data_IF_167785057101
#
_entry.id   IF_167785057101
#
_cell.length_a   1.000
_cell.length_b   1.000
_cell.length_c   1.000
_cell.angle_alpha   90.00
_cell.angle_beta   90.00
_cell.angle_gamma   90.00
#
_symmetry.space_group_name_H-M   'P 1'
#
loop_
_entity.id
_entity.type
_entity.pdbx_description
1 polymer ?
#
# COMPACT_ATOMS: atom_id res chain seq x y z
N UNK A 1 6.10 -20.04 8.92
CA UNK A 1 4.76 -19.93 9.79
C UNK A 1 3.85 -19.94 9.33
N UNK A 2 2.57 -19.46 9.81
CA UNK A 2 1.62 -19.74 9.69
C UNK A 2 0.42 -18.76 9.83
N UNK A 3 -0.99 -18.02 8.92
CA UNK A 3 -1.49 -17.23 9.35
C UNK A 3 -3.13 -17.90 8.96
N UNK A 4 -4.12 -17.04 9.52
CA UNK A 4 -5.27 -17.44 9.20
C UNK A 4 -5.84 -16.46 8.11
N UNK A 5 -6.49 -16.75 6.97
CA UNK A 5 -6.95 -15.70 5.98
C UNK A 5 -7.78 -16.11 4.84
N UNK A 6 -8.71 -15.52 4.31
CA UNK A 6 -9.66 -15.73 3.21
C UNK A 6 -9.08 -16.29 1.94
N UNK A 7 -9.33 -17.29 1.81
CA UNK A 7 -8.89 -18.24 0.36
C UNK A 7 -9.51 -17.68 -0.87
N UNK A 8 -9.26 -16.80 -1.70
CA UNK A 8 -10.07 -16.46 -2.89
C UNK A 8 -9.95 -17.29 -4.05
N UNK A 9 -11.14 -17.09 -5.08
CA UNK A 9 -11.48 -17.95 -6.16
C UNK A 9 -10.12 -18.38 -7.31
N UNK A 10 -9.57 -17.06 -7.22
CA UNK A 10 -8.15 -17.41 -8.42
C UNK A 10 -6.83 -17.25 -7.11
N UNK A 11 -7.03 -18.14 -6.21
CA UNK A 11 -6.05 -18.91 -4.92
C UNK A 11 -4.95 -18.17 -4.57
N UNK A 12 -5.57 -16.55 -4.27
CA UNK A 12 -5.11 -15.93 -3.75
C UNK A 12 -5.50 -15.86 -1.94
N UNK A 13 -5.13 -14.95 -1.14
CA UNK A 13 -5.68 -14.97 0.37
C UNK A 13 -5.12 -13.82 0.30
N UNK A 14 -6.75 -13.60 1.29
CA UNK A 14 -6.80 -11.95 1.85
C UNK A 14 -6.58 -12.38 3.50
N UNK A 15 -6.26 -11.04 3.98
CA UNK A 15 -6.04 -11.19 5.86
C UNK A 15 -7.27 -10.50 6.12
N UNK A 16 -8.21 -9.68 5.16
CA UNK A 16 -9.30 -8.80 5.59
C UNK A 16 -10.28 -9.68 4.67
N UNK A 17 -11.79 -9.13 5.16
CA UNK A 17 -12.86 -9.51 3.83
C UNK A 17 -13.41 -8.86 3.62
N UNK A 18 -13.40 -7.44 3.31
CA UNK A 18 -14.30 -6.17 3.00
C UNK A 18 -14.56 -6.56 1.27
N UNK A 19 -16.40 -5.83 2.06
CA UNK A 19 -17.16 -5.33 0.52
C UNK A 19 -16.85 -4.13 0.24
N UNK A 20 -16.41 -3.69 -0.60
CA UNK A 20 -16.02 -2.06 -1.55
C UNK A 20 -16.80 -1.86 -2.62
N UNK A 21 -17.33 -0.39 -1.95
CA UNK A 21 -18.15 0.28 -2.45
C UNK A 21 -16.91 1.25 -3.64
N UNK A 22 -16.79 1.31 -4.64
CA UNK A 22 -15.55 1.99 -5.56
C UNK A 22 -15.82 3.05 -6.57
N UNK A 23 -16.45 4.43 -6.56
CA UNK A 23 -16.63 5.13 -7.65
C UNK A 23 -15.62 4.91 -8.69
N UNK A 24 -15.84 4.64 -9.28
CA UNK A 24 -14.93 5.06 -10.60
C UNK A 24 -14.17 6.41 -11.30
N UNK A 25 -15.37 7.63 -10.70
CA UNK A 25 -14.69 8.57 -11.18
C UNK A 25 -15.70 9.90 -10.07
N UNK A 26 -14.80 11.10 -9.99
CA UNK A 26 -15.41 11.71 -8.81
C UNK A 26 -16.72 11.70 -8.99
N UNK A 27 -17.39 12.18 -10.10
CA UNK A 27 -18.89 12.81 -9.96
C UNK A 27 -19.62 11.41 -9.24
N UNK A 28 -19.17 9.94 -9.56
CA UNK A 28 -20.19 9.04 -8.31
C UNK A 28 -19.63 8.89 -7.07
N UNK A 29 -18.68 9.49 -6.63
CA UNK A 29 -18.23 10.01 -5.07
C UNK A 29 -19.27 10.07 -4.05
N UNK A 30 -20.30 11.01 -4.41
CA UNK A 30 -21.62 10.60 -3.48
C UNK A 30 -22.29 9.73 -3.51
N UNK A 31 -22.63 8.88 -4.55
CA UNK A 31 -23.39 8.05 -4.69
C UNK A 31 -22.97 6.98 -4.09
N UNK A 32 -21.96 6.58 -4.32
CA UNK A 32 -20.81 5.64 -3.78
C UNK A 32 -20.94 5.62 -2.06
N UNK A 33 -20.84 6.80 -1.82
CA UNK A 33 -20.97 7.18 -0.12
C UNK A 33 -22.04 6.68 0.50
N UNK A 34 -23.16 7.11 -0.10
CA UNK A 34 -24.62 6.90 0.25
C UNK A 34 -25.13 5.65 0.19
N UNK A 35 -24.68 4.89 -0.67
CA UNK A 35 -24.59 3.72 -1.03
C UNK A 35 -23.89 3.23 0.62
N UNK A 36 -22.77 3.19 1.02
CA UNK A 36 -21.96 2.90 1.42
C UNK A 36 -22.42 3.03 3.60
N UNK A 37 -23.41 4.21 3.73
CA UNK A 37 -23.43 4.63 4.76
C UNK A 37 -25.12 4.06 4.87
N UNK A 38 -25.87 3.24 3.90
CA UNK A 38 -27.32 2.58 3.89
C UNK A 38 -26.89 1.27 4.06
N UNK A 39 -25.92 0.50 3.71
CA UNK A 39 -24.89 -0.78 4.01
C UNK A 39 -23.78 -0.64 4.63
N UNK A 40 -24.23 -0.79 6.36
CA UNK A 40 -22.99 -1.00 7.50
C UNK A 40 -22.82 -2.52 6.97
N UNK A 41 -20.73 -1.85 7.39
CA UNK A 41 -20.40 -3.10 6.77
C UNK A 41 -19.60 -3.14 4.94
N UNK A 42 -20.17 -2.22 4.67
CA UNK A 42 -19.11 -1.90 3.08
C UNK A 42 -18.15 -0.95 3.64
N UNK A 43 -16.82 -0.77 2.75
CA UNK A 43 -16.39 0.21 2.81
C UNK A 43 -15.96 1.12 1.44
N UNK A 44 -15.87 2.32 1.80
CA UNK A 44 -16.11 3.32 0.73
C UNK A 44 -14.89 4.04 0.19
N UNK A 45 -14.30 4.23 -0.84
CA UNK A 45 -13.02 5.39 -0.98
C UNK A 45 -13.54 6.20 -1.62
N UNK A 46 -13.09 7.72 -1.87
CA UNK A 46 -13.48 8.48 -2.94
C UNK A 46 -12.07 9.15 -3.24
N UNK A 47 -12.17 9.67 -4.54
CA UNK A 47 -11.31 10.15 -4.97
C UNK A 47 -11.05 11.24 -6.45
N UNK A 48 -10.13 12.19 -6.31
CA UNK A 48 -10.39 12.75 -7.71
C UNK A 48 -10.62 12.63 -9.53
N UNK A 49 -10.53 11.71 -9.24
CA UNK A 49 -9.59 10.89 -10.48
C UNK A 49 -11.31 10.41 -11.67
N UNK A 50 -10.93 9.75 -12.54
CA UNK A 50 -11.85 8.70 -13.80
C UNK A 50 -12.17 9.37 -14.69
N UNK A 51 -12.20 10.72 -15.17
CA UNK A 51 -12.00 11.59 -16.48
C UNK A 51 -10.62 12.04 -17.03
N UNK A 52 -10.89 12.57 -17.65
CA UNK A 52 -9.72 13.39 -18.65
C UNK A 52 -8.34 13.15 -18.60
N UNK A 53 -8.20 11.64 -18.45
CA UNK A 53 -7.14 10.80 -18.20
C UNK A 53 -6.66 10.17 -20.16
N UNK A 54 -5.26 10.72 -20.36
CA UNK A 54 -5.17 9.81 -21.71
C UNK A 54 -3.60 9.35 -21.78
N UNK A 55 -3.33 8.87 -22.92
CA UNK A 55 -2.43 7.92 -23.15
C UNK A 55 -1.86 7.15 -21.50
N UNK A 56 -0.80 7.36 -21.66
CA UNK A 56 -0.18 6.32 -20.17
C UNK A 56 -0.78 6.41 -19.15
N UNK A 57 -1.25 7.97 -18.94
CA UNK A 57 -2.03 8.18 -17.51
C UNK A 57 -3.40 7.23 -17.57
N UNK A 58 -4.31 7.00 -18.52
CA UNK A 58 -5.69 6.13 -18.77
C UNK A 58 -4.97 4.57 -17.99
N UNK A 59 -3.59 4.19 -18.70
CA UNK A 59 -3.56 2.59 -18.69
C UNK A 59 -2.94 2.72 -17.05
N UNK A 60 -2.07 3.65 -16.56
CA UNK A 60 -1.99 3.17 -15.46
C UNK A 60 -3.21 4.03 -14.09
N UNK A 61 -3.60 4.70 -14.46
CA UNK A 61 -5.22 4.59 -13.44
C UNK A 61 -6.19 3.27 -13.69
N UNK A 62 -6.34 2.65 -14.81
CA UNK A 62 -6.77 2.08 -14.72
C UNK A 62 -5.93 0.56 -13.94
N UNK A 63 -4.74 0.57 -14.37
CA UNK A 63 -3.83 -0.48 -13.24
C UNK A 63 -4.27 -0.17 -11.38
N UNK A 64 -4.28 0.90 -11.28
CA UNK A 64 -4.12 1.24 -9.51
C UNK A 64 -5.53 1.01 -9.31
N UNK A 65 -6.78 1.35 -10.45
CA UNK A 65 -8.20 0.80 -9.74
C UNK A 65 -8.18 -0.34 -9.64
N UNK A 66 -7.97 -1.21 -11.02
CA UNK A 66 -7.95 -2.75 -10.68
C UNK A 66 -7.58 -3.41 -9.62
N UNK A 67 -6.54 -2.98 -9.66
CA UNK A 67 -5.34 -3.83 -8.70
C UNK A 67 -5.38 -3.49 -7.21
N UNK A 68 -6.11 -2.21 -6.77
CA UNK A 68 -6.86 -1.79 -5.57
C UNK A 68 -8.08 -2.74 -5.37
N UNK A 69 -9.26 -2.43 -6.28
CA UNK A 69 -10.55 -3.15 -5.75
C UNK A 69 -9.84 -4.89 -5.94
N UNK A 70 -8.90 -5.33 -6.77
CA UNK A 70 -8.54 -6.78 -7.24
C UNK A 70 -7.68 -7.16 -5.43
N UNK A 71 -7.69 -6.57 -4.76
CA UNK A 71 -7.03 -6.75 -3.78
C UNK A 71 -7.07 -8.11 -3.07
N UNK A 72 -6.54 -9.07 -2.69
CA UNK A 72 -7.05 -10.09 -1.85
C UNK A 72 -7.67 -9.85 -0.77
N UNK A 73 -7.61 -8.65 0.09
CA UNK A 73 -8.45 -8.24 1.35
C UNK A 73 -9.94 -8.10 1.02
N UNK A 74 -9.95 -7.74 -0.37
CA UNK A 74 -11.69 -7.55 -1.03
C UNK A 74 -12.28 -8.70 -1.21
N UNK A 75 -13.67 -9.11 -0.65
CA UNK A 75 -14.43 -10.42 -1.25
C UNK A 75 -15.32 -9.56 -2.20
N UNK A 76 -15.32 -8.75 -2.28
CA UNK A 76 -16.26 -8.30 -3.55
C UNK A 76 -16.33 -6.63 -4.27
N UNK A 77 -17.04 -5.99 -4.95
CA UNK A 77 -16.54 -4.89 -5.15
C UNK A 77 -17.91 -4.52 -5.88
N UNK A 78 -18.19 -3.24 -5.55
CA UNK A 78 -19.69 -2.65 -6.00
C UNK A 78 -18.71 -1.16 -6.91
N UNK A 79 -18.93 -1.33 -8.37
CA UNK A 79 -18.38 -0.27 -9.37
C UNK A 79 -19.31 0.80 -9.34
N UNK A 80 -19.13 1.95 -8.78
CA UNK A 80 -20.09 3.16 -8.99
C UNK A 80 -19.96 4.20 -10.22
N UNK A 81 -20.46 4.05 -11.67
CA UNK A 81 -20.03 4.57 -12.23
C UNK A 81 -21.14 5.96 -12.82
N UNK A 82 -20.83 7.02 -13.49
CA UNK A 82 -21.74 8.30 -14.13
C UNK A 82 -22.07 7.73 -15.07
N UNK A 83 -21.25 7.27 -15.76
CA UNK A 83 -21.87 6.74 -17.57
C UNK A 83 -21.40 7.67 -18.53
N UNK A 84 -20.29 8.43 -18.33
CA UNK A 84 -19.75 9.60 -19.69
C UNK A 84 -18.04 9.39 -19.23
N UNK A 85 -17.79 9.06 -17.81
CA UNK A 85 -16.36 8.51 -18.20
C UNK A 85 -15.61 8.14 -18.73
N UNK A 86 -14.45 8.27 -18.66
CA UNK A 86 -13.29 7.72 -19.77
C UNK A 86 -13.05 6.24 -18.81
N UNK A 87 -13.00 6.43 -17.87
CA UNK A 87 -12.71 5.04 -16.92
C UNK A 87 -13.90 4.32 -16.64
N UNK A 88 -14.72 3.52 -17.43
CA UNK A 88 -15.96 3.31 -16.68
C UNK A 88 -16.43 2.17 -15.80
N UNK A 89 -16.92 1.74 -15.05
CA UNK A 89 -17.26 0.41 -14.52
C UNK A 89 -16.77 -0.88 -14.90
N UNK A 90 -17.54 -0.84 -15.98
CA UNK A 90 -16.92 -1.88 -17.37
C UNK A 90 -15.74 -2.42 -17.90
N UNK A 91 -14.90 -1.22 -17.83
CA UNK A 91 -13.52 -1.35 -18.08
C UNK A 91 -12.78 -1.46 -16.70
N UNK A 92 -13.15 -1.49 -15.56
CA UNK A 92 -12.81 -2.05 -14.04
C UNK A 92 -12.91 -3.34 -13.92
N UNK A 93 -14.12 -3.60 -13.81
CA UNK A 93 -14.95 -4.74 -14.18
C UNK A 93 -14.17 -5.89 -14.93
N UNK A 94 -13.88 -5.65 -16.25
CA UNK A 94 -13.43 -6.57 -17.36
C UNK A 94 -11.66 -7.50 -16.87
N UNK A 95 -10.68 -5.95 -16.38
CA UNK A 95 -9.78 -6.39 -15.43
C UNK A 95 -10.23 -7.19 -14.48
N UNK A 96 -11.19 -7.15 -13.36
CA UNK A 96 -11.18 -7.30 -12.02
C UNK A 96 -12.11 -9.69 -12.41
N UNK A 97 -12.67 -9.43 -13.38
CA UNK A 97 -13.00 -10.70 -14.05
C UNK A 97 -12.36 -11.71 -14.44
N UNK A 98 -10.68 -11.15 -15.26
CA UNK A 98 -9.62 -11.96 -15.20
C UNK A 98 -8.87 -12.49 -14.02
N UNK A 99 -9.04 -11.85 -13.11
CA UNK A 99 -8.83 -12.47 -11.41
C UNK A 99 -10.05 -13.04 -10.85
N UNK A 100 -11.04 -13.66 -11.38
CA UNK A 100 -11.76 -13.86 -10.72
C UNK A 100 -12.50 -12.95 -9.58
N UNK A 101 -12.29 -11.66 -9.63
CA UNK A 101 -12.95 -10.85 -8.40
C UNK A 101 -14.63 -10.86 -8.58
N UNK A 102 -15.18 -10.97 -7.21
CA UNK A 102 -16.63 -11.05 -7.74
C UNK A 102 -17.03 -9.12 -7.98
N UNK A 103 -17.53 -8.89 -8.46
CA UNK A 103 -17.97 -7.15 -8.80
C UNK A 103 -19.33 -7.37 -9.64
N UNK A 104 -19.95 -6.39 -8.81
CA UNK A 104 -21.02 -5.51 -9.44
C UNK A 104 -20.65 -3.87 -9.64
N UNK A 105 -21.72 -3.31 -10.90
CA UNK A 105 -21.81 -2.31 -11.39
C UNK A 105 -23.26 -1.76 -11.65
N UNK A 106 -23.23 -0.22 -10.91
CA UNK A 106 -24.64 0.68 -11.56
C UNK A 106 -23.76 1.98 -12.01
N UNK A 107 -24.28 2.16 -13.10
CA UNK A 107 -24.33 3.83 -13.74
C UNK A 107 -25.38 4.57 -13.24
N UNK A 108 -24.99 6.05 -12.71
CA UNK A 108 -25.93 7.27 -12.35
C UNK A 108 -26.78 7.48 -13.78
N UNK A 109 -26.48 7.85 -14.97
CA UNK A 109 -26.95 7.93 -15.65
C UNK A 109 -27.82 6.62 -16.70
N UNK A 110 -27.66 5.63 -16.44
CA UNK A 110 -28.31 4.55 -17.13
C UNK A 110 -29.48 4.36 -16.03
N UNK A 111 -29.34 4.58 -15.37
CA UNK A 111 -30.30 4.49 -13.98
C UNK A 111 -31.48 5.24 -13.69
N UNK A 112 -31.00 6.59 -14.41
CA UNK A 112 -31.92 7.45 -14.61
C UNK A 112 -31.51 8.64 -12.76
N UNK A 113 -30.66 8.46 -12.30
CA UNK A 113 -30.33 9.54 -11.67
C UNK A 113 -30.03 9.05 -10.22
N UNK A 114 -29.45 10.28 -9.50
CA UNK A 114 -28.40 9.77 -8.21
C UNK A 114 -29.45 8.81 -6.94
N UNK A 115 -30.97 8.65 -7.07
CA UNK A 115 -31.74 8.06 -6.12
C UNK A 115 -32.06 6.46 -6.67
N UNK A 116 -32.15 6.20 -7.93
CA UNK A 116 -32.13 5.16 -8.56
C UNK A 116 -30.97 4.36 -8.68
N UNK A 117 -29.72 4.83 -8.29
CA UNK A 117 -28.17 4.33 -8.88
C UNK A 117 -28.43 3.90 -7.09
N UNK A 118 -28.48 4.92 -5.89
CA UNK A 118 -28.25 4.72 -4.39
C UNK A 118 -29.39 3.30 -4.35
N UNK A 119 -30.44 3.41 -4.63
CA UNK A 119 -31.32 2.22 -4.26
C UNK A 119 -30.77 0.51 -4.90
N UNK A 120 -29.93 1.03 -6.01
CA UNK A 120 -30.10 -0.62 -6.86
C UNK A 120 -28.81 -1.21 -6.74
N UNK A 121 -28.03 -0.24 -6.11
CA UNK A 121 -26.34 -0.27 -5.36
C UNK A 121 -26.41 -0.76 -4.01
N UNK A 122 -27.46 -0.39 -3.04
CA UNK A 122 -27.93 -0.90 -2.24
C UNK A 122 -27.77 -2.19 -2.00
N UNK A 123 -28.88 -2.53 -2.97
CA UNK A 123 -29.12 -4.27 -2.89
C UNK A 123 -28.24 -4.79 -3.45
N UNK A 124 -27.03 -4.26 -4.35
CA UNK A 124 -26.07 -5.29 -4.67
C UNK A 124 -25.11 -5.29 -3.42
N UNK A 125 -25.00 -4.12 -2.79
CA UNK A 125 -23.53 -4.05 -1.94
C UNK A 125 -24.53 -5.22 -0.90
N UNK A 126 -25.57 -5.25 -0.43
CA UNK A 126 -26.01 -6.23 1.00
C UNK A 126 -26.16 -7.44 0.47
N UNK A 127 -26.19 -8.22 -1.32
CA UNK A 127 -25.94 -9.05 -1.43
C UNK A 127 -24.41 -9.62 -1.78
N UNK A 128 -23.29 -8.55 -1.96
CA UNK A 128 -21.99 -8.95 -1.79
C UNK A 128 -21.58 -8.93 -0.33
N UNK A 129 -21.96 -8.53 0.83
CA UNK A 129 -22.22 -8.92 1.81
C UNK A 129 -22.44 -10.34 2.74
N UNK A 130 -23.62 -10.34 1.74
CA UNK A 130 -24.34 -11.85 2.24
C UNK A 130 -23.01 -12.87 1.99
N UNK A 131 -22.68 -12.70 0.39
CA UNK A 131 -21.69 -13.43 0.08
C UNK A 131 -20.44 -13.49 0.83
N UNK A 132 -20.06 -12.51 0.83
CA UNK A 132 -18.36 -12.06 1.94
C UNK A 132 -18.59 -12.89 3.25
N UNK A 133 -20.05 -12.88 3.63
CA UNK A 133 -19.98 -13.43 5.13
C UNK A 133 -20.02 -14.80 5.24
N UNK A 134 -20.10 -15.81 4.25
CA UNK A 134 -20.22 -17.08 3.99
C UNK A 134 -18.42 -17.51 3.62
N UNK A 135 -17.50 -16.84 3.62
CA UNK A 135 -15.91 -17.10 3.58
C UNK A 135 -15.46 -17.10 5.10
N UNK A 136 -14.84 -18.60 5.23
CA UNK A 136 -14.26 -18.77 6.82
C UNK A 136 -12.69 -18.44 6.44
N UNK A 137 -12.23 -18.16 7.52
CA UNK A 137 -10.39 -18.28 7.50
C UNK A 137 -10.00 -19.61 7.55
N UNK A 138 -9.18 -19.54 6.36
CA UNK A 138 -8.39 -20.94 6.58
C UNK A 138 -6.91 -20.68 6.86
N UNK A 139 -6.04 -22.02 7.24
CA UNK A 139 -4.33 -22.11 7.91
C UNK A 139 -3.68 -21.69 5.84
N UNK A 140 -3.26 -20.89 6.10
CA UNK A 140 -1.99 -20.64 5.09
C UNK A 140 -1.07 -20.51 5.42
N UNK A 141 0.18 -20.11 4.42
CA UNK A 141 1.56 -20.47 5.12
C UNK A 141 1.99 -18.89 4.43
N UNK A 142 2.56 -18.71 5.36
CA UNK A 142 3.85 -16.98 5.08
C UNK A 142 4.28 -17.02 4.06
N UNK A 143 4.50 -18.08 3.03
CA UNK A 143 4.72 -17.88 1.97
C UNK A 143 3.84 -17.44 0.73
N UNK A 144 2.55 -16.95 1.23
CA UNK A 144 1.61 -16.50 0.42
C UNK A 144 1.49 -14.98 0.74
N UNK A 145 2.26 -14.18 1.92
CA UNK A 145 1.85 -12.64 2.47
C UNK A 145 2.76 -12.27 0.82
N UNK A 146 2.15 -11.11 0.66
CA UNK A 146 3.16 -9.69 0.37
C UNK A 146 2.83 -8.68 1.34
N UNK A 147 3.99 -8.29 1.50
CA UNK A 147 3.83 -7.15 2.71
C UNK A 147 4.52 -5.56 1.64
N UNK A 148 3.68 -5.05 1.70
CA UNK A 148 4.39 -3.43 1.37
C UNK A 148 5.46 -2.76 2.67
N UNK A 149 6.60 -2.22 2.47
CA UNK A 149 6.90 -1.45 3.41
C UNK A 149 7.11 -0.20 3.32
N UNK A 150 7.19 1.04 4.27
CA UNK A 150 6.93 2.34 3.98
C UNK A 150 7.70 2.96 5.20
N UNK A 151 7.89 4.63 4.93
CA UNK A 151 8.89 4.83 5.90
C UNK A 151 8.54 6.01 5.72
N UNK A 152 7.88 7.07 6.67
CA UNK A 152 7.03 8.31 6.87
C UNK A 152 7.41 8.91 7.91
N UNK A 153 7.42 10.46 7.93
CA UNK A 153 8.25 11.22 8.87
C UNK A 153 9.27 10.74 9.84
N UNK A 154 10.10 10.26 8.53
CA UNK A 154 11.43 10.11 8.84
C UNK A 154 12.05 11.04 9.99
N UNK A 155 12.93 10.33 10.95
CA UNK A 155 13.99 10.39 11.92
C UNK A 155 15.38 9.98 11.23
N UNK A 156 16.56 10.62 12.54
CA UNK A 156 17.93 10.24 12.12
C UNK A 156 17.73 8.64 12.82
N UNK A 157 16.83 8.17 13.76
CA UNK A 157 16.53 7.27 14.56
C UNK A 157 16.03 6.01 13.31
N UNK A 158 15.02 6.42 12.68
CA UNK A 158 14.44 5.74 11.99
C UNK A 158 15.58 4.35 11.08
N UNK A 159 16.77 4.91 10.57
CA UNK A 159 17.77 4.34 10.01
C UNK A 159 18.43 3.70 11.29
N UNK A 160 18.49 3.85 12.00
CA UNK A 160 19.43 2.57 13.19
C UNK A 160 18.67 1.76 13.99
N UNK A 161 17.40 1.79 14.29
CA UNK A 161 16.11 1.26 14.92
C UNK A 161 15.79 1.06 14.17
N UNK A 162 13.73 1.43 13.38
CA UNK A 162 12.55 0.69 12.73
C UNK A 162 13.04 0.28 11.53
N UNK A 163 13.83 1.24 10.80
CA UNK A 163 14.27 0.47 9.44
C UNK A 163 14.98 -0.81 9.37
N UNK A 164 15.96 -0.76 10.15
CA UNK A 164 17.13 -2.15 10.27
C UNK A 164 16.17 -3.14 10.59
N UNK A 165 15.26 -2.91 11.50
CA UNK A 165 14.42 -3.95 12.39
C UNK A 165 13.47 -4.24 11.68
N UNK A 166 12.41 -3.64 11.26
CA UNK A 166 11.51 -3.94 9.62
C UNK A 166 12.71 -4.93 8.71
N UNK A 167 13.62 -4.22 8.37
CA UNK A 167 14.70 -5.02 7.54
C UNK A 167 14.97 -6.34 8.13
N UNK A 168 15.00 -7.24 9.53
CA UNK A 168 15.05 -8.20 9.78
C UNK A 168 13.94 -9.22 9.49
N UNK A 169 12.67 -7.98 9.82
CA UNK A 169 11.15 -8.73 9.76
C UNK A 169 11.36 -9.38 7.81
N UNK A 170 11.15 -8.35 7.10
CA UNK A 170 11.75 -8.44 5.93
C UNK A 170 12.24 -10.02 5.01
N UNK A 171 13.17 -9.95 5.71
CA UNK A 171 14.55 -11.55 5.51
C UNK A 171 13.61 -12.57 6.05
N UNK A 172 12.87 -12.38 7.31
CA UNK A 172 12.03 -13.37 7.96
C UNK A 172 11.01 -13.88 6.84
N UNK A 173 10.35 -12.80 6.14
CA UNK A 173 9.13 -13.18 5.06
C UNK A 173 9.49 -13.62 4.19
N UNK A 174 10.61 -13.48 3.44
CA UNK A 174 11.39 -13.66 2.61
C UNK A 174 11.81 -14.98 2.60
N UNK A 175 12.43 -15.48 3.66
CA UNK A 175 12.91 -16.71 3.58
C UNK A 175 11.61 -17.53 3.71
N UNK A 176 10.83 -17.30 4.71
CA UNK A 176 9.44 -18.18 4.32
C UNK A 176 9.19 -18.49 3.08
N UNK A 177 9.63 -17.58 2.54
CA UNK A 177 8.77 -17.63 1.07
C UNK A 177 7.85 -16.86 0.33
N UNK A 178 7.55 -15.72 1.23
CA UNK A 178 6.89 -14.58 0.97
C UNK A 178 7.82 -13.49 -0.06
N UNK A 179 6.51 -12.37 0.11
CA UNK A 179 7.26 -10.78 -0.72
C UNK A 179 7.03 -10.07 0.07
N UNK A 180 8.22 -9.28 0.37
CA UNK A 180 8.54 -8.05 0.12
C UNK A 180 8.60 -6.79 -0.53
N UNK A 181 8.02 -5.66 -0.32
CA UNK A 181 7.82 -4.49 -1.46
C UNK A 181 8.49 -3.56 -0.75
N UNK A 182 9.23 -3.49 -1.08
CA UNK A 182 9.96 -1.59 -1.51
C UNK A 182 9.53 -0.73 -1.79
N UNK A 183 9.02 0.43 -1.61
CA UNK A 183 8.70 1.61 -3.27
C UNK A 183 9.33 2.88 -2.70
N UNK A 184 9.66 4.09 -3.14
CA UNK A 184 9.51 4.91 -2.65
C UNK A 184 10.64 5.76 -3.40
N UNK A 185 11.19 5.72 -4.68
CA UNK A 185 11.96 5.20 -5.47
C UNK A 185 12.95 6.86 -5.16
N UNK A 186 12.41 7.38 -4.45
CA UNK A 186 13.00 9.29 -4.54
C UNK A 186 13.95 8.97 -3.13
N UNK A 187 14.05 7.77 -2.29
CA UNK A 187 14.36 7.45 -1.12
C UNK A 187 15.55 6.86 -1.27
N UNK A 188 15.73 6.18 -2.52
CA UNK A 188 16.63 5.34 -2.94
C UNK A 188 17.92 6.21 -3.35
N UNK A 189 17.68 7.28 -3.99
CA UNK A 189 18.43 8.61 -4.29
C UNK A 189 20.15 8.98 -3.43
N UNK A 190 21.38 8.43 -3.84
CA UNK A 190 22.51 8.28 -3.42
C UNK A 190 23.12 7.02 -2.71
N UNK A 191 22.15 6.15 -2.57
CA UNK A 191 21.90 4.88 -1.78
C UNK A 191 21.54 3.49 -3.06
N UNK A 192 20.93 4.02 -4.02
CA UNK A 192 20.38 2.98 -5.52
C UNK A 192 21.76 1.96 -5.82
N UNK A 193 23.51 2.68 -5.54
CA UNK A 193 24.26 1.34 -5.99
C UNK A 193 24.90 0.13 -4.46
N UNK A 194 23.98 0.46 -3.51
CA UNK A 194 23.82 -0.36 -2.25
C UNK A 194 22.83 -1.52 -2.93
N UNK A 195 21.49 -1.16 -3.22
CA UNK A 195 19.97 -1.98 -3.93
C UNK A 195 20.88 -2.35 -5.37
N UNK A 196 21.79 -2.05 -6.08
CA UNK A 196 22.07 -2.75 -7.29
C UNK A 196 23.06 -3.67 -6.82
N UNK A 197 23.88 -3.86 -6.20
CA UNK A 197 24.78 -4.96 -5.97
C UNK A 197 23.89 -5.86 -5.21
N UNK A 198 22.73 -5.82 -4.57
CA UNK A 198 22.03 -6.70 -4.29
C UNK A 198 20.94 -7.56 -5.66
N UNK A 199 20.94 -7.29 -6.91
CA UNK A 199 20.24 -7.59 -7.92
C UNK A 199 20.32 -9.48 -7.78
N UNK A 200 19.49 -9.71 -8.40
CA UNK A 200 19.54 -10.98 -8.46
C UNK A 200 20.13 -11.46 -10.38
N UNK A 201 20.00 -10.18 -10.65
CA UNK A 201 20.76 -10.22 -12.57
C UNK A 201 20.89 -8.88 -12.69
N UNK A 202 21.65 -8.72 -14.03
CA UNK A 202 21.80 -7.36 -14.68
C UNK A 202 20.83 -6.97 -14.79
N UNK A 203 19.65 -7.49 -15.13
CA UNK A 203 17.98 -6.98 -15.98
C UNK A 203 17.66 -6.05 -14.49
N UNK A 204 17.99 -6.90 -13.20
CA UNK A 204 17.32 -5.69 -12.15
C UNK A 204 18.03 -5.40 -12.12
N UNK A 205 19.13 -4.83 -11.80
CA UNK A 205 20.12 -3.96 -11.30
C UNK A 205 20.57 -2.91 -12.50
N UNK A 206 20.19 -2.85 -13.80
CA UNK A 206 20.05 -1.68 -14.87
C UNK A 206 18.49 -1.58 -14.51
N UNK A 207 16.94 -2.05 -14.02
CA UNK A 207 16.03 -1.27 -13.47
C UNK A 207 16.44 -0.11 -12.77
N UNK A 208 17.00 -0.67 -11.45
CA UNK A 208 17.27 -0.06 -10.45
C UNK A 208 17.75 1.51 -10.95
N UNK A 209 19.02 1.24 -11.50
CA UNK A 209 19.71 2.52 -12.15
C UNK A 209 19.09 3.10 -12.86
N UNK A 210 18.07 2.59 -13.97
CA UNK A 210 17.09 3.18 -15.08
C UNK A 210 16.27 4.10 -13.96
N UNK A 211 15.10 3.43 -12.95
CA UNK A 211 13.67 4.01 -12.07
C UNK A 211 14.58 5.42 -11.62
N UNK A 212 15.68 5.18 -10.67
CA UNK A 212 16.77 6.28 -9.69
C UNK A 212 16.87 7.38 -10.56
N UNK A 213 17.86 7.10 -11.84
CA UNK A 213 18.15 8.19 -12.59
C UNK A 213 16.87 9.27 -13.47
N UNK A 214 15.85 8.21 -13.63
CA UNK A 214 14.39 8.86 -14.20
C UNK A 214 13.77 9.44 -13.11
N UNK A 215 13.92 9.10 -12.10
CA UNK A 215 13.34 9.80 -10.67
C UNK A 215 14.30 11.49 -10.75
N UNK A 216 15.52 11.25 -10.30
CA UNK A 216 16.32 12.45 -10.18
C UNK A 216 15.97 13.49 -11.55
N UNK A 217 16.39 13.21 -12.98
CA UNK A 217 16.08 13.90 -14.37
C UNK A 217 14.44 14.24 -14.02
N UNK A 218 13.31 13.56 -13.17
CA UNK A 218 11.93 14.19 -13.62
C UNK A 218 11.81 15.36 -12.40
N UNK A 219 12.48 15.78 -11.36
CA UNK A 219 12.85 16.42 -10.54
C UNK A 219 13.50 17.71 -11.34
N UNK A 220 14.76 17.37 -11.37
CA UNK A 220 15.50 18.48 -12.38
C UNK A 220 14.83 19.10 -13.41
N UNK A 221 13.39 18.38 -14.18
CA UNK A 221 13.26 18.88 -15.38
C UNK A 221 12.09 19.97 -14.93
N UNK A 222 11.20 20.04 -13.54
CA UNK A 222 10.60 20.84 -12.93
C UNK A 222 11.54 21.40 -12.15
N UNK A 223 13.02 21.98 -12.42
CA UNK A 223 13.39 23.03 -11.93
C UNK A 223 14.01 22.64 -10.66
N UNK A 224 13.46 21.58 -10.02
CA UNK A 224 13.65 20.92 -8.48
C UNK A 224 15.28 20.52 -8.24
N UNK A 225 16.22 20.83 -7.94
CA UNK A 225 17.54 20.15 -7.24
C UNK A 225 17.04 19.29 -6.13
N UNK A 226 16.29 17.98 -5.99
CA UNK A 226 15.80 17.20 -4.91
C UNK A 226 17.08 17.10 -4.08
N UNK A 227 18.29 17.10 -4.15
CA UNK A 227 19.69 16.71 -3.20
C UNK A 227 19.01 18.20 -2.05
N UNK A 228 19.33 19.40 -2.90
CA UNK A 228 19.07 20.56 -1.72
C UNK A 228 17.46 20.81 -1.19
N UNK A 229 16.43 19.95 -1.42
CA UNK A 229 15.22 20.55 -1.52
C UNK A 229 14.60 18.95 -0.32
N UNK A 230 14.97 17.70 -0.12
CA UNK A 230 15.07 16.70 0.98
C UNK A 230 16.56 16.71 1.27
N UNK A 231 16.40 16.38 2.91
CA UNK A 231 14.75 15.74 3.83
C UNK A 231 14.46 17.13 3.59
N UNK A 232 12.82 16.66 3.95
CA UNK A 232 12.03 17.72 4.30
C UNK A 232 11.98 18.57 5.53
N UNK A 233 11.51 19.63 6.03
CA UNK A 233 11.37 20.65 6.81
C UNK A 233 11.42 19.47 8.08
N UNK A 234 10.25 18.70 8.23
CA UNK A 234 9.75 17.89 9.23
C UNK A 234 10.89 16.26 9.44
N UNK A 235 11.57 16.44 8.48
CA UNK A 235 12.96 15.09 8.33
C UNK A 235 14.18 15.89 9.20
N UNK A 236 13.95 17.40 8.67
CA UNK A 236 15.63 17.71 9.38
C UNK A 236 15.20 17.96 10.83
N UNK A 237 14.06 18.59 10.82
CA UNK A 237 13.66 18.79 12.65
C UNK A 237 13.66 17.46 13.27
N UNK A 238 13.84 16.62 13.06
CA UNK A 238 13.79 14.79 12.95
C UNK A 238 15.23 14.54 13.57
N UNK A 239 16.39 15.31 12.46
CA UNK A 239 17.95 15.88 12.79
C UNK A 239 18.37 14.95 11.51
N UNK A 240 17.79 14.42 10.61
CA UNK A 240 18.23 14.23 9.52
C UNK A 240 18.78 15.45 8.64
N UNK A 241 20.02 15.58 7.91
CA UNK A 241 20.83 16.25 7.33
C UNK A 241 21.21 16.44 5.61
N UNK A 242 21.04 15.23 5.23
CA UNK A 242 21.06 14.68 3.47
C UNK A 242 20.12 14.16 2.84
N UNK A 243 19.95 14.28 1.83
CA UNK A 243 19.29 13.04 1.25
C UNK A 243 19.84 11.50 0.82
N UNK A 244 20.83 11.74 1.09
CA UNK A 244 21.92 10.42 1.17
C UNK A 244 21.75 9.48 2.18
N UNK A 245 21.62 10.26 3.35
CA UNK A 245 21.77 9.79 5.01
C UNK A 245 20.44 9.34 4.75
N UNK A 246 19.05 10.13 4.74
CA UNK A 246 17.72 9.57 4.30
C UNK A 246 17.87 8.40 4.00
N UNK A 247 18.27 8.41 2.54
CA UNK A 247 18.16 7.00 1.66
C UNK A 247 19.20 6.14 2.03
N UNK A 248 20.39 6.15 3.04
CA UNK A 248 20.66 5.04 3.47
C UNK A 248 19.93 4.40 4.74
N UNK A 249 19.34 5.12 5.50
CA UNK A 249 18.27 5.00 6.25
C UNK A 249 17.08 3.81 5.83
N UNK A 250 16.27 4.88 4.65
CA UNK A 250 15.66 4.19 4.19
C UNK A 250 15.33 2.60 3.59
N UNK A 251 16.49 2.71 2.49
CA UNK A 251 16.92 1.39 2.34
C UNK A 251 16.74 0.08 3.25
N UNK A 252 17.24 0.12 4.16
CA UNK A 252 17.37 -0.60 5.54
C UNK A 252 16.33 -1.48 5.63
N UNK A 253 14.59 -1.02 5.60
CA UNK A 253 13.59 -1.64 5.40
C UNK A 253 13.47 -2.82 4.37
N UNK A 254 14.48 -2.68 3.60
CA UNK A 254 14.41 -3.80 3.10
C UNK A 254 15.18 -5.17 2.93
N UNK A 255 15.60 -4.97 4.49
CA UNK A 255 16.50 -5.77 5.22
C UNK A 255 18.16 -6.26 3.95
N UNK A 256 18.44 -7.72 4.15
CA UNK A 256 19.68 -7.96 3.51
C UNK A 256 19.36 -8.36 1.87
N UNK A 257 17.76 -9.37 1.76
CA UNK A 257 17.55 -10.68 0.72
C UNK A 257 17.99 -9.44 -0.78
N UNK A 258 17.98 -10.77 -1.44
CA UNK A 258 18.30 -10.46 -2.76
C UNK A 258 17.16 -9.91 -3.27
N UNK A 259 17.28 -8.75 -4.29
CA UNK A 259 16.47 -7.87 -4.79
C UNK A 259 15.74 -8.74 -6.30
N UNK A 260 14.75 -9.65 -6.49
CA UNK A 260 14.13 -10.15 -7.42
C UNK A 260 13.30 -9.72 -8.66
N UNK A 261 12.72 -8.34 -8.31
CA UNK A 261 12.31 -7.72 -9.37
C UNK A 261 12.26 -5.91 -9.29
N UNK A 262 12.21 -5.16 -9.83
CA UNK A 262 11.53 -4.39 -10.21
C UNK A 262 10.21 -4.19 -10.90
N UNK A 263 8.89 -3.35 -10.88
CA UNK A 263 8.20 -3.49 -10.89
C UNK A 263 7.36 -2.40 -11.11
N UNK A 264 6.60 -1.76 -11.91
CA UNK A 264 5.88 -0.52 -12.35
C UNK A 264 5.25 -0.22 -11.00
N UNK A 265 4.22 0.92 -10.67
CA UNK A 265 3.38 1.51 -10.00
C UNK A 265 2.15 0.29 -9.96
N UNK A 266 1.99 -0.06 -8.42
CA UNK A 266 0.79 -0.76 -8.59
C UNK A 266 0.85 -1.88 -9.49
N UNK A 267 2.05 -2.33 -10.06
CA UNK A 267 1.71 -3.63 -10.89
C UNK A 267 1.86 -4.93 -10.08
N UNK A 268 1.48 -5.91 -10.14
CA UNK A 268 1.69 -6.97 -8.94
C UNK A 268 3.22 -7.89 -9.42
N UNK A 269 3.90 -8.09 -8.25
CA UNK A 269 5.34 -8.72 -8.42
C UNK A 269 4.29 -10.28 -9.22
N UNK A 270 5.63 -10.63 -10.10
CA UNK A 270 5.90 -11.90 -10.56
C UNK A 270 6.31 -12.85 -10.13
N UNK A 271 7.49 -12.73 -8.69
CA UNK A 271 8.42 -12.92 -8.50
C UNK A 271 7.96 -13.08 -7.05
N UNK A 272 8.65 -13.94 -6.10
CA UNK A 272 8.81 -13.93 -5.10
C UNK A 272 10.44 -13.06 -4.41
N UNK A 273 9.71 -12.66 -3.00
CA UNK A 273 10.84 -12.48 -2.35
C UNK A 273 10.80 -11.28 -2.28
N UNK A 274 11.78 -10.13 -2.30
CA UNK A 274 12.21 -8.42 -2.05
C UNK A 274 12.23 -8.17 -3.43
N UNK A 275 11.01 -7.20 -3.58
CA UNK A 275 10.41 -6.62 -4.74
C UNK A 275 11.08 -4.90 -4.75
N UNK A 276 11.36 -4.47 -5.42
CA UNK A 276 10.86 -2.90 -5.53
C UNK A 276 10.08 -2.64 -6.34
N UNK A 277 8.72 -1.50 -5.73
CA UNK A 277 7.86 -0.88 -6.73
C UNK A 277 8.82 0.46 -7.28
N UNK A 278 8.61 0.63 -8.31
CA UNK A 278 8.99 2.22 -8.68
C UNK A 278 7.62 3.00 -8.51
N UNK A 279 7.61 4.13 -7.60
CA UNK A 279 6.62 4.70 -6.71
C UNK A 279 7.23 6.23 -5.86
N UNK A 280 5.94 6.95 -5.76
CA UNK A 280 6.30 8.14 -5.11
C UNK A 280 6.69 7.64 -3.87
N UNK A 281 7.43 9.05 -3.31
CA UNK A 281 7.62 8.93 -1.75
C UNK A 281 6.44 9.52 -0.99
N UNK A 282 5.58 9.53 -1.36
CA UNK A 282 4.28 10.43 -0.44
C UNK A 282 3.33 9.24 0.14
N UNK A 283 3.26 9.52 1.37
CA UNK A 283 3.04 7.97 2.61
C UNK A 283 1.69 7.46 1.81
N UNK A 284 0.42 8.54 1.79
CA UNK A 284 -0.97 7.39 1.15
C UNK A 284 -0.46 6.84 0.03
N UNK A 285 -0.08 7.55 -0.95
CA UNK A 285 -0.17 7.30 -2.31
C UNK A 285 0.82 5.91 -2.50
N UNK A 286 2.28 6.07 -1.88
CA UNK A 286 2.90 4.69 -1.86
C UNK A 286 1.86 2.93 -1.68
N UNK A 287 1.18 3.72 -0.26
CA UNK A 287 0.67 2.70 0.17
C UNK A 287 -0.13 2.02 -0.54
N UNK A 288 -1.04 3.35 -1.26
CA UNK A 288 -1.99 2.77 -2.29
C UNK A 288 -1.81 1.45 -3.59
N UNK A 289 -0.45 2.55 -4.04
CA UNK A 289 0.23 1.18 -4.78
C UNK A 289 0.78 0.21 -4.42
N UNK A 290 1.16 -0.19 -3.34
CA UNK A 290 1.70 -1.24 -3.00
C UNK A 290 0.88 -2.14 -2.77
N UNK A 291 -1.08 -2.08 -2.15
CA UNK A 291 -1.87 -2.23 -1.99
C UNK A 291 -2.69 -2.95 -3.26
N UNK A 292 -2.47 -1.88 -4.28
CA UNK A 292 -2.68 -2.38 -5.61
C UNK A 292 -1.93 -3.39 -6.60
N UNK A 293 -0.67 -3.29 -6.27
CA UNK A 293 0.30 -4.40 -6.38
C UNK A 293 0.08 -6.03 -5.84
N UNK A 294 -1.11 -5.89 -4.92
CA UNK A 294 -1.31 -7.21 -4.20
C UNK A 294 -1.00 -7.27 -2.90
N UNK A 295 -0.22 -6.23 -1.94
CA UNK A 295 0.44 -6.45 -0.60
C UNK A 295 -1.16 -6.19 0.44
N UNK A 296 -0.98 -7.22 1.20
CA UNK A 296 -2.09 -7.55 2.36
C UNK A 296 -1.70 -6.71 3.46
N UNK A 297 -0.73 -6.54 3.68
CA UNK A 297 -0.46 -5.87 4.99
C UNK A 297 0.86 -4.78 4.55
N UNK A 298 0.52 -3.53 5.14
CA UNK A 298 1.71 -2.95 5.41
C UNK A 298 2.28 -2.67 6.35
N UNK A 299 3.97 -2.40 6.61
CA UNK A 299 4.74 -2.18 7.61
C UNK A 299 5.11 -0.75 7.20
N UNK A 300 4.83 0.13 8.28
CA UNK A 300 5.18 1.49 8.07
C UNK A 300 5.87 1.90 9.05
N UNK A 301 7.14 2.41 8.81
CA UNK A 301 7.89 2.65 10.03
C UNK A 301 8.10 4.72 10.40
N UNK A 302 8.19 5.32 11.23
CA UNK A 302 8.17 6.17 11.48
C UNK A 302 9.04 6.65 12.46
N UNK A 303 9.33 8.46 12.75
CA UNK A 303 10.47 8.83 13.87
C UNK A 303 9.34 9.61 14.12
N UNK A 304 8.37 10.51 13.34
CA UNK A 304 7.79 11.58 14.42
C UNK A 304 6.05 11.26 14.29
N UNK A 305 6.24 9.94 14.30
CA UNK A 305 4.70 9.43 14.52
C UNK A 305 3.49 9.54 13.44
N UNK A 306 2.85 9.12 13.18
CA UNK A 306 2.02 9.31 12.00
C UNK A 306 0.62 8.23 12.17
N UNK A 307 -0.78 8.70 12.10
CA UNK A 307 -2.32 8.15 12.12
C UNK A 307 -2.45 6.98 10.80
N UNK A 308 -1.65 7.32 9.87
CA UNK A 308 -2.37 7.04 8.64
C UNK A 308 -2.66 5.19 8.52
N UNK A 309 -3.84 5.11 7.88
CA UNK A 309 -3.93 3.42 7.72
C UNK A 309 -4.63 3.51 6.51
N UNK A 310 -5.53 2.56 6.20
CA UNK A 310 -5.71 2.27 4.56
C UNK A 310 -7.14 1.58 4.51
N UNK A 311 -8.25 1.68 3.84
CA UNK A 311 -9.81 1.60 4.08
C UNK A 311 -9.91 0.00 3.68
N UNK A 312 -8.69 -0.74 2.92
CA UNK A 312 -8.72 -2.45 2.74
C UNK A 312 -7.76 -3.28 3.38
N UNK A 313 -6.65 -2.79 3.42
CA UNK A 313 -5.04 -2.96 4.32
C UNK A 313 -4.90 -2.37 5.56
N UNK A 314 -4.44 -3.63 6.42
CA UNK A 314 -4.11 -3.22 7.98
C UNK A 314 -2.64 -1.92 7.63
N UNK A 315 -2.36 -1.55 8.37
CA UNK A 315 -1.13 -1.04 8.14
C UNK A 315 -0.32 -0.92 10.08
N UNK A 316 0.38 -1.70 10.25
CA UNK A 316 1.07 -1.82 10.89
C UNK A 316 2.55 -0.59 11.04
N UNK A 317 2.02 0.51 12.44
CA UNK A 317 2.89 1.36 12.89
C UNK A 317 4.07 1.10 13.58
N UNK A 318 5.73 1.05 13.12
CA UNK A 318 6.53 0.84 13.97
C UNK A 318 7.39 2.70 14.56
N UNK A 319 7.60 2.65 15.63
CA UNK A 319 8.12 3.79 16.12
C UNK A 319 9.96 3.59 15.82
N UNK A 320 10.55 4.16 15.64
CA UNK A 320 12.05 4.19 15.89
C UNK A 320 12.38 4.98 16.89
N UNK A 321 11.49 5.63 17.95
CA UNK A 321 12.11 5.83 19.51
C UNK A 321 10.79 5.57 20.18
N UNK A 322 11.16 5.07 21.57
CA UNK A 322 10.30 5.11 22.36
C UNK A 322 9.25 6.30 22.90
N UNK A 323 9.90 7.75 23.04
CA UNK A 323 8.94 8.89 23.44
C UNK A 323 7.98 9.25 22.62
N UNK A 324 8.28 8.89 21.04
CA UNK A 324 6.67 9.48 19.69
C UNK A 324 5.94 7.86 20.22
N UNK A 325 6.52 6.28 20.14
CA UNK A 325 5.62 5.65 20.70
C UNK A 325 4.79 5.83 21.99
N UNK A 326 5.56 6.61 23.12
CA UNK A 326 4.66 6.52 24.08
C UNK A 326 3.74 7.51 24.07
N UNK A 327 3.97 8.73 23.46
CA UNK A 327 3.44 9.43 22.96
C UNK A 327 1.90 9.60 21.67
N UNK A 328 2.30 8.63 21.04
CA UNK A 328 0.71 8.20 20.05
C UNK A 328 0.68 6.56 20.32
N UNK A 329 0.59 6.52 21.41
CA UNK A 329 0.41 4.86 22.15
C UNK A 329 -0.94 4.49 21.18
N UNK A 330 -1.92 5.63 20.90
CA UNK A 330 -2.99 4.82 20.24
C UNK A 330 -3.12 5.03 18.64
N UNK A 331 -1.74 4.86 18.51
CA UNK A 331 -1.41 5.28 16.77
C UNK A 331 -0.12 3.86 16.56
N UNK A 332 0.31 3.92 16.90
CA UNK A 332 1.48 3.04 16.62
C UNK A 332 1.56 1.76 17.56
N UNK A 333 2.06 0.26 16.86
CA UNK A 333 1.77 -0.66 17.49
C UNK A 333 3.08 -1.53 17.85
N UNK A 334 4.38 -0.86 17.37
CA UNK A 334 5.25 -1.91 17.78
C UNK A 334 6.47 -0.28 18.28
N UNK A 335 7.03 -0.35 19.15
CA UNK A 335 8.05 0.23 19.76
C UNK A 335 9.31 -0.44 19.24
N UNK A 336 9.89 -0.01 17.97
CA UNK A 336 11.40 -0.09 17.97
C UNK A 336 12.59 1.02 18.45
N UNK A 337 11.78 2.01 19.18
CA UNK A 337 13.11 2.59 19.92
C UNK A 337 13.73 1.58 21.53
N UNK A 338 13.08 0.85 21.86
CA UNK A 338 13.90 0.17 22.89
C UNK A 338 15.13 -0.38 22.41
N UNK A 339 15.19 -0.82 21.02
CA UNK A 339 16.95 -0.86 20.77
C UNK A 339 17.88 0.50 21.30
N UNK A 340 17.41 1.57 21.23
CA UNK A 340 18.27 2.67 21.56
C UNK A 340 17.92 2.55 23.33
N UNK A 341 16.97 2.22 23.87
CA UNK A 341 17.26 2.38 25.05
C UNK A 341 18.35 1.18 25.74
N UNK A 342 18.42 0.28 25.40
CA UNK A 342 19.00 -1.17 25.52
C UNK A 342 18.45 -2.19 25.84
N UNK A 343 16.76 -2.35 26.04
CA UNK A 343 16.12 -3.23 26.11
C UNK A 343 15.93 -4.49 24.94
N UNK A 344 16.25 -3.96 23.84
CA UNK A 344 16.20 -4.69 23.08
C UNK A 344 17.17 -4.93 22.07
N UNK A 345 17.37 -6.17 21.18
CA UNK A 345 18.04 -6.04 19.54
C UNK A 345 17.39 -5.27 18.71
N UNK A 346 17.91 -5.41 17.26
CA UNK A 346 17.57 -5.31 15.95
C UNK A 346 16.86 -6.24 15.59
N UNK A 347 17.42 -7.47 15.88
CA UNK A 347 17.12 -8.82 15.43
C UNK A 347 15.85 -8.95 16.51
N UNK A 348 16.04 -8.94 17.68
CA UNK A 348 14.45 -9.23 18.69
C UNK A 348 13.22 -8.30 18.33
N UNK A 349 13.41 -7.11 18.02
CA UNK A 349 12.56 -6.13 17.18
C UNK A 349 11.79 -6.59 16.21
N UNK A 350 12.91 -7.10 15.03
CA UNK A 350 13.06 -7.68 13.70
C UNK A 350 11.85 -9.02 13.69
N UNK A 351 11.93 -9.80 15.05
CA UNK A 351 11.06 -10.83 15.19
C UNK A 351 10.01 -10.28 16.11
N UNK A 352 9.72 -9.48 16.26
CA UNK A 352 8.45 -8.92 17.12
C UNK A 352 7.26 -8.54 15.73
N UNK A 353 8.43 -7.94 14.95
CA UNK A 353 7.53 -7.08 13.73
C UNK A 353 7.05 -8.40 12.77
N UNK A 354 7.55 -9.12 12.36
CA UNK A 354 7.51 -10.27 12.02
C UNK A 354 5.79 -11.29 12.27
N UNK A 355 6.59 -11.20 13.95
CA UNK A 355 5.42 -11.92 14.21
C UNK A 355 3.91 -11.02 14.39
N UNK A 356 4.11 -9.68 14.66
CA UNK A 356 3.10 -8.73 14.64
C UNK A 356 2.68 -8.65 13.13
N UNK A 357 3.37 -9.06 12.23
CA UNK A 357 2.80 -9.17 10.61
C UNK A 357 1.89 -10.71 10.87
N UNK A 358 2.09 -10.84 11.37
CA UNK A 358 1.18 -13.06 11.33
C UNK A 358 0.18 -13.22 12.03
N UNK A 359 0.07 -12.24 13.28
CA UNK A 359 -0.33 -11.73 14.16
C UNK A 359 -1.62 -11.02 13.10
N UNK A 360 -1.58 -10.04 12.83
CA UNK A 360 -2.22 -9.30 12.00
C UNK A 360 -3.03 -9.97 10.75
N UNK A 361 -1.93 -10.74 9.85
CA UNK A 361 -2.98 -11.28 8.99
C UNK A 361 -3.52 -12.68 9.56
N UNK A 362 -3.52 -12.56 10.39
CA UNK A 362 -4.60 -13.77 11.80
C UNK A 362 -5.67 -12.78 11.97
N UNK A 363 -5.63 -11.87 11.79
CA UNK A 363 -7.15 -10.83 12.22
C UNK A 363 -7.03 -10.17 13.46
N UNK A 364 -5.92 -10.05 13.99
CA UNK A 364 -5.55 -8.41 15.05
C UNK A 364 -5.61 -7.40 14.14
N UNK A 365 -6.66 -6.77 14.92
CA UNK A 365 -6.70 -5.33 14.10
C UNK A 365 -5.57 -4.07 14.63
N UNK A 366 -5.13 -3.67 13.81
CA UNK A 366 -4.04 -2.50 14.23
C UNK A 366 -4.37 -1.46 14.63
N UNK A 367 -3.67 -0.90 15.39
CA UNK A 367 -4.33 1.04 16.03
C UNK A 367 -4.78 1.56 14.64
N UNK A 368 -4.35 1.77 13.56
CA UNK A 368 -4.96 2.32 12.38
C UNK A 368 -6.52 1.89 11.95
N UNK A 369 -6.73 0.70 12.54
CA UNK A 369 -8.18 0.02 11.76
C UNK A 369 -8.93 0.29 13.00
N UNK A 370 -8.56 0.33 14.55
CA UNK A 370 -9.13 0.51 15.81
C UNK A 370 -9.48 1.57 15.89
N UNK A 371 -8.62 3.05 15.50
CA UNK A 371 -9.09 4.49 15.46
C UNK A 371 -9.74 4.95 14.12
N UNK A 372 -9.92 4.08 12.91
CA UNK A 372 -10.79 4.26 12.03
C UNK A 372 -9.71 5.51 10.84
N UNK A 373 -8.83 5.03 10.62
CA UNK A 373 -7.97 5.77 9.45
C UNK A 373 -7.73 5.19 8.40
N UNK A 374 -8.74 5.44 7.18
CA UNK A 374 -9.10 4.93 5.93
C UNK A 374 -8.43 5.79 4.90
N UNK A 375 -7.08 6.46 4.82
CA UNK A 375 -6.34 7.47 3.91
C UNK A 375 -6.20 6.52 2.69
N UNK A 376 -6.84 6.86 1.48
CA UNK A 376 -7.14 6.60 0.28
C UNK A 376 -6.16 7.81 -0.54
N UNK A 377 -5.00 7.75 -1.49
CA UNK A 377 -5.20 8.47 -2.55
C UNK A 377 -4.21 7.73 -3.95
N UNK A 378 -5.10 8.00 -5.09
CA UNK A 378 -3.93 7.54 -6.32
C UNK A 378 -3.09 8.63 -6.79
N UNK A 379 -1.80 7.98 -7.30
CA UNK A 379 -0.73 8.48 -8.29
C UNK A 379 -1.50 8.92 -9.26
N UNK A 380 -1.26 10.16 -9.53
CA UNK A 380 -1.39 10.78 -10.90
C UNK A 380 -0.08 11.42 -11.64
N UNK A 381 0.14 10.88 -12.98
CA UNK A 381 1.73 10.99 -13.46
C UNK A 381 1.60 12.04 -14.80
N UNK A 382 0.31 12.50 -14.90
CA UNK A 382 0.00 13.16 -16.39
C UNK A 382 -1.07 14.21 -16.05
N UNK A 383 -1.23 15.57 -16.61
CA UNK A 383 -2.39 16.11 -16.78
C UNK A 383 -3.53 15.27 -16.78
N UNK A 384 -4.73 16.39 -16.94
CA UNK A 384 -5.92 16.03 -17.13
C UNK A 384 -6.68 17.06 -17.91
N UNK A 385 -7.02 16.35 -19.05
CA UNK A 385 -7.71 17.08 -19.88
C UNK A 385 -9.38 17.60 -19.67
#
# INVERSE_FOLDING_TARGET
>A
MKFWGYRRTNGGIGVRNHVLVFPTVICASTAAQMISREVPGTVCVTHPHGCGHLGEEKGHMIRVMSGFCGSPNVAGVLLVGLGCELITPETIAVELHRTSQRVETVSIQTLGGTNEAVARGKELAERLLVEAAGAERELADASELIVGTHCGGSDTLSGLTANPALGVACDLLVNAGGTAIISETAEMLGAEHILARRAISDEVRNRIQEITSTSEANFKSMGVDIRGTEPSPGNIDGGLTTLEEKSLGSIRKGGTSAIMQVVKYAERPSQKGLVIMDGPAHDVVSDTGMIAAGAQVIAFTTGRGTPIGSPIAPVIKISSNSTVYHRMRDNIDVNAGAILDGEESIQSVGEQIFKEIVDVASGKLTRAEIMGHNEFAIHAIGPTV
#
